data_IF_609960759928
#
_entry.id   IF_609960759928
#
_cell.length_a   1.000
_cell.length_b   1.000
_cell.length_c   1.000
_cell.angle_alpha   90.00
_cell.angle_beta   90.00
_cell.angle_gamma   90.00
#
_symmetry.space_group_name_H-M   'P 1'
#
loop_
_entity.id
_entity.type
_entity.pdbx_description
1 polymer ?
#
# COMPACT_ATOMS: atom_id res chain seq x y z
N UNK A 1 -10.82 -1.41 1.99
CA UNK A 1 -9.60 -1.71 1.66
C UNK A 1 -9.40 -2.87 0.70
N UNK A 2 -8.37 -2.43 -0.23
CA UNK A 2 -8.03 -3.34 -1.71
C UNK A 2 -6.51 -3.80 -1.72
N UNK A 3 -6.16 -4.68 -2.23
CA UNK A 3 -4.70 -5.30 -1.83
C UNK A 3 -4.55 -5.86 -3.56
N UNK A 4 -3.55 -5.02 -4.39
CA UNK A 4 -3.24 -5.79 -6.03
C UNK A 4 -2.07 -6.03 -5.76
N UNK A 5 -1.58 -7.09 -6.35
CA UNK A 5 -0.06 -7.32 -6.93
C UNK A 5 -0.28 -7.35 -8.11
N UNK A 6 0.51 -6.53 -8.63
CA UNK A 6 1.05 -6.55 -10.37
C UNK A 6 2.11 -7.30 -10.72
N UNK A 7 1.85 -8.32 -10.86
CA UNK A 7 3.27 -8.97 -11.48
C UNK A 7 4.16 -8.67 -12.00
N UNK A 8 4.26 -7.99 -13.23
CA UNK A 8 4.59 -7.61 -14.48
C UNK A 8 5.56 -6.28 -13.74
N UNK A 9 5.24 -5.79 -12.75
CA UNK A 9 6.36 -5.07 -12.64
C UNK A 9 6.67 -5.06 -10.90
N UNK A 10 6.20 -6.03 -10.55
CA UNK A 10 7.02 -6.44 -9.05
C UNK A 10 6.69 -5.71 -8.33
N UNK A 11 4.94 -4.64 -8.14
CA UNK A 11 4.82 -4.11 -7.55
C UNK A 11 3.42 -4.49 -6.71
N UNK A 12 3.31 -3.99 -4.93
CA UNK A 12 1.96 -4.12 -4.05
C UNK A 12 1.82 -2.99 -3.91
N UNK A 13 0.49 -2.88 -4.03
CA UNK A 13 -0.55 -1.43 -4.10
C UNK A 13 -1.44 -1.90 -2.81
N UNK A 14 -1.62 -1.29 -1.79
CA UNK A 14 -2.63 -1.29 -0.67
C UNK A 14 -3.13 -0.15 -0.46
N UNK A 15 -4.63 -0.05 -1.06
CA UNK A 15 -5.83 0.87 -0.97
C UNK A 15 -6.22 0.68 0.20
N UNK A 16 -6.06 1.53 1.44
CA UNK A 16 -6.70 1.48 2.43
C UNK A 16 -8.33 2.34 2.20
N UNK A 17 -8.38 3.30 1.69
CA UNK A 17 -9.81 4.10 1.45
C UNK A 17 -10.05 4.54 0.69
N UNK A 18 -11.05 4.48 -0.54
CA UNK A 18 -11.64 5.13 -1.74
C UNK A 18 -11.74 6.53 -1.45
N UNK A 19 -10.48 7.06 -1.97
CA UNK A 19 -10.97 8.59 -1.89
C UNK A 19 -9.52 9.87 -2.49
N UNK A 20 -9.96 10.67 -2.91
CA UNK A 20 -8.86 11.44 -3.77
C UNK A 20 -8.12 11.59 -3.01
N UNK A 21 -6.44 11.30 -3.54
CA UNK A 21 -4.89 11.61 -3.13
C UNK A 21 -4.92 13.15 -3.51
N UNK A 22 -4.56 13.68 -2.44
CA UNK A 22 -3.95 14.98 -2.80
C UNK A 22 -2.84 15.28 -2.55
N UNK A 23 -1.95 14.47 -2.37
CA UNK A 23 -0.38 14.24 -2.03
C UNK A 23 0.19 12.88 -2.15
N UNK A 24 1.55 12.44 -2.95
CA UNK A 24 2.06 11.40 -2.79
C UNK A 24 3.78 11.68 -2.41
N UNK A 25 4.16 10.76 -1.25
CA UNK A 25 5.70 11.08 -0.73
C UNK A 25 6.04 9.83 -0.76
N UNK A 26 7.35 9.92 -0.70
CA UNK A 26 8.26 9.09 -1.21
C UNK A 26 8.60 8.42 0.45
N UNK A 27 8.11 7.41 0.78
CA UNK A 27 8.70 7.18 2.41
C UNK A 27 10.22 5.99 2.29
N UNK A 28 10.49 5.45 1.33
CA UNK A 28 11.93 5.43 0.77
C UNK A 28 11.99 5.21 -0.80
N UNK A 29 13.28 4.56 -1.00
CA UNK A 29 13.43 4.46 -2.88
C UNK A 29 12.60 3.59 -3.27
N UNK A 30 11.92 2.81 -2.68
CA UNK A 30 10.94 1.29 -3.34
C UNK A 30 9.77 1.80 -2.66
N UNK A 31 9.24 2.67 -2.17
CA UNK A 31 7.92 2.63 -1.10
C UNK A 31 6.98 4.10 -1.18
N UNK A 32 6.17 4.53 -1.58
CA UNK A 32 5.49 5.73 -1.93
C UNK A 32 3.89 5.57 -0.85
N UNK A 33 3.68 6.72 -0.26
CA UNK A 33 2.39 6.86 0.50
C UNK A 33 1.56 7.84 -0.01
N UNK A 34 0.66 7.42 -0.35
CA UNK A 34 -0.66 8.69 -0.97
C UNK A 34 -1.16 9.21 0.25
N UNK A 35 -1.53 10.45 0.21
CA UNK A 35 -2.21 11.12 1.59
C UNK A 35 -3.52 12.02 0.67
N UNK A 36 -4.31 11.91 1.71
CA UNK A 36 -5.41 13.15 1.27
C UNK A 36 -5.29 14.33 2.41
N UNK A 37 -6.40 15.55 1.27
CA UNK A 37 -6.01 16.86 2.01
C UNK A 37 -6.08 17.02 3.50
N UNK A 38 -6.31 16.26 4.27
CA UNK A 38 -6.03 16.12 5.62
C UNK A 38 -4.65 15.53 6.19
N UNK A 39 -4.25 15.03 4.98
CA UNK A 39 -2.73 14.17 5.33
C UNK A 39 -2.60 12.62 5.92
N UNK A 40 -4.11 12.37 5.80
CA UNK A 40 -4.89 10.66 6.12
C UNK A 40 -4.04 10.18 5.35
N UNK A 41 -3.65 8.60 5.51
CA UNK A 41 -3.06 7.65 4.47
C UNK A 41 -4.25 7.08 3.95
N UNK A 42 -3.75 7.04 2.42
CA UNK A 42 -5.08 6.62 1.77
C UNK A 42 -4.71 5.18 1.14
N UNK A 43 -3.30 4.76 0.17
CA UNK A 43 -2.63 4.16 -0.02
C UNK A 43 -0.88 4.02 0.09
N UNK A 44 -0.31 3.09 0.08
CA UNK A 44 0.31 2.45 0.37
C UNK A 44 1.09 1.84 -1.17
N UNK A 45 2.45 1.95 -1.82
CA UNK A 45 2.60 1.34 -3.05
C UNK A 45 4.48 0.70 -2.48
N UNK A 46 4.63 -0.44 -2.69
CA UNK A 46 5.96 -1.25 -2.84
C UNK A 46 6.34 -1.52 -3.82
N UNK A 47 6.89 -1.73 -4.53
CA UNK A 47 8.07 -1.83 -4.99
C UNK A 47 8.95 -2.93 -4.93
N UNK A 48 9.47 -4.15 -5.51
CA UNK A 48 10.16 -5.08 -5.66
C UNK A 48 9.41 -5.97 -4.16
N UNK A 49 8.23 -5.80 -4.70
CA UNK A 49 7.38 -6.57 -3.65
C UNK A 49 7.54 -8.05 -3.18
N UNK A 50 8.42 -8.83 -4.50
CA UNK A 50 8.40 -10.15 -4.24
C UNK A 50 9.21 -10.62 -3.15
N UNK A 51 10.59 -9.90 -2.74
CA UNK A 51 11.54 -9.56 -1.85
C UNK A 51 11.12 -8.54 -0.77
N UNK A 52 10.18 -7.82 -0.68
CA UNK A 52 10.20 -6.90 0.78
C UNK A 52 8.53 -7.03 1.25
N UNK A 53 7.95 -7.86 0.71
CA UNK A 53 6.59 -8.93 1.15
C UNK A 53 6.33 -10.03 1.29
N UNK A 54 5.60 -11.03 2.66
CA UNK A 54 5.41 -12.51 2.39
C UNK A 54 4.50 -12.55 1.10
N UNK A 55 4.26 -11.59 -0.11
CA UNK A 55 3.42 -12.33 -1.15
C UNK A 55 3.94 -13.83 -1.44
N UNK A 56 2.79 -14.84 -2.47
CA UNK A 56 1.09 -14.31 -2.64
C UNK A 56 0.61 -14.62 -0.88
N UNK A 57 0.94 -14.33 -0.07
CA UNK A 57 0.58 -15.11 1.36
C UNK A 57 -0.11 -13.57 2.02
N UNK A 58 -1.37 -14.07 2.35
CA UNK A 58 -1.96 -12.76 2.65
C UNK A 58 -2.76 -13.52 4.05
N UNK A 59 -2.90 -12.79 5.08
CA UNK A 59 -3.66 -13.27 6.57
C UNK A 59 -3.78 -11.73 7.07
N UNK A 60 -5.62 -11.84 7.99
CA UNK A 60 -6.23 -10.61 8.65
C UNK A 60 -6.44 -11.70 10.01
N UNK A 61 -6.13 -10.50 10.66
CA UNK A 61 -6.81 -11.10 12.20
C UNK A 61 -7.04 -9.93 12.90
N UNK A 62 -8.69 -9.96 13.54
CA UNK A 62 -8.97 -8.84 14.15
C UNK A 62 -8.70 -9.07 15.79
N UNK A 63 -7.78 -8.35 16.34
CA UNK A 63 -7.59 -8.25 17.77
C UNK A 63 -8.78 -7.76 18.58
N UNK A 64 -9.10 -8.22 19.37
CA UNK A 64 -9.87 -7.91 20.50
C UNK A 64 -9.19 -7.07 21.27
N UNK A 65 -9.83 -5.81 22.33
CA UNK A 65 -8.56 -4.83 23.20
C UNK A 65 -8.60 -5.94 24.35
#
# INVERSE_FOLDING_TARGET
>A
MKVKYFADTDTLHIEFRDVPVSETRDLDENTLLDLDGQGNVCAITVEHASERAGIPQFSYEQVAA
#
